data_IF_943695259823
#
_entry.id   IF_943695259823
#
_cell.length_a   1.000
_cell.length_b   1.000
_cell.length_c   1.000
_cell.angle_alpha   90.00
_cell.angle_beta   90.00
_cell.angle_gamma   90.00
#
_symmetry.space_group_name_H-M   'P 1'
#
loop_
_entity.id
_entity.type
_entity.pdbx_description
1 polymer ?
#
# COMPACT_ATOMS: atom_id res chain seq x y z
N UNK A 1 -11.24 -18.78 10.98
CA UNK A 1 -11.17 -18.07 12.45
C UNK A 1 -12.79 -16.76 11.76
N UNK A 2 -12.10 -16.33 13.28
CA UNK A 2 -13.20 -14.76 13.45
C UNK A 2 -13.23 -13.68 12.42
N UNK A 3 -12.01 -13.52 11.84
CA UNK A 3 -11.52 -11.91 10.67
C UNK A 3 -12.36 -12.94 9.89
N UNK A 4 -11.97 -14.02 9.44
CA UNK A 4 -12.57 -14.58 7.98
C UNK A 4 -14.01 -14.45 7.68
N UNK A 5 -14.85 -15.23 8.90
CA UNK A 5 -16.48 -14.77 9.13
C UNK A 5 -16.76 -13.84 8.94
N UNK A 6 -15.86 -12.11 9.25
CA UNK A 6 -16.59 -11.04 9.45
C UNK A 6 -16.23 -10.48 8.18
N UNK A 7 -15.45 -11.21 7.43
CA UNK A 7 -14.90 -10.43 5.81
C UNK A 7 -16.22 -11.61 4.61
N UNK A 8 -15.78 -12.32 5.06
CA UNK A 8 -17.56 -13.15 4.02
C UNK A 8 -18.56 -12.64 4.54
N UNK A 9 -18.62 -12.41 5.87
CA UNK A 9 -20.24 -11.84 6.01
C UNK A 9 -20.83 -10.61 5.55
N UNK A 10 -20.05 -9.56 5.20
CA UNK A 10 -19.91 -8.24 4.94
C UNK A 10 -19.60 -8.03 3.40
N UNK A 11 -19.37 -8.99 2.68
CA UNK A 11 -19.16 -9.33 1.71
C UNK A 11 -17.60 -8.73 1.15
N UNK A 12 -16.84 -8.15 2.31
CA UNK A 12 -15.96 -7.09 1.56
C UNK A 12 -14.66 -8.16 1.10
N UNK A 13 -14.09 -7.65 0.23
CA UNK A 13 -12.62 -7.51 -0.30
C UNK A 13 -11.62 -7.37 0.90
N UNK A 14 -10.60 -8.45 0.82
CA UNK A 14 -9.03 -8.36 1.62
C UNK A 14 -8.11 -8.07 0.32
N UNK A 15 -6.91 -7.72 0.27
CA UNK A 15 -5.91 -7.96 0.07
C UNK A 15 -4.61 -8.96 0.24
N UNK A 16 -5.11 -9.64 1.68
CA UNK A 16 -4.66 -10.32 2.28
C UNK A 16 -4.94 -12.28 1.26
N UNK A 17 -6.24 -11.82 0.90
CA UNK A 17 -6.85 -13.11 0.17
C UNK A 17 -6.76 -13.12 -1.78
N UNK A 18 -7.40 -11.86 -1.72
CA UNK A 18 -6.60 -11.66 -3.25
C UNK A 18 -5.49 -11.83 -3.94
N UNK A 19 -4.23 -11.41 -2.90
CA UNK A 19 -3.23 -10.91 -3.02
C UNK A 19 -2.30 -12.36 -2.48
N UNK A 20 -3.18 -13.18 -2.07
CA UNK A 20 -2.36 -14.36 -1.63
C UNK A 20 -1.01 -14.28 -0.49
N UNK A 21 -1.55 -13.49 -0.01
CA UNK A 21 -0.20 -12.93 1.12
C UNK A 21 0.13 -14.42 2.06
N UNK A 22 1.49 -14.22 1.90
CA UNK A 22 2.10 -15.39 3.34
C UNK A 22 1.88 -14.95 3.95
N UNK A 23 1.78 -13.72 4.95
CA UNK A 23 1.79 -13.44 5.73
C UNK A 23 -0.51 -13.49 6.79
N UNK A 24 -1.29 -13.49 6.11
CA UNK A 24 -2.67 -14.11 6.01
C UNK A 24 -2.67 -14.23 7.43
N UNK A 25 -2.29 -14.98 7.86
CA UNK A 25 -2.75 -16.27 9.41
C UNK A 25 -1.70 -15.35 10.05
N UNK A 26 -1.07 -14.83 10.16
CA UNK A 26 -0.14 -14.13 11.41
C UNK A 26 -0.68 -12.69 11.57
N UNK A 27 -1.07 -11.93 10.60
CA UNK A 27 -1.51 -10.79 10.87
C UNK A 27 -3.02 -10.68 10.90
N UNK A 28 -3.78 -12.23 10.70
CA UNK A 28 -5.09 -12.03 11.45
C UNK A 28 -5.13 -12.58 12.67
N UNK A 29 -4.35 -13.19 13.07
CA UNK A 29 -4.38 -13.52 14.71
C UNK A 29 -3.84 -12.51 15.50
N UNK A 30 -3.00 -11.50 14.53
CA UNK A 30 -2.58 -10.09 15.35
C UNK A 30 -4.01 -9.12 15.05
N UNK A 31 -5.26 -9.44 14.76
CA UNK A 31 -6.27 -8.54 14.58
C UNK A 31 -5.44 -7.39 13.49
N UNK A 32 -4.84 -7.41 12.41
CA UNK A 32 -4.39 -6.85 11.58
C UNK A 32 -5.36 -6.92 10.27
N UNK A 33 -5.72 -6.45 9.48
CA UNK A 33 -6.19 -6.69 8.17
C UNK A 33 -6.24 -5.69 7.45
N UNK A 34 -6.00 -5.83 6.22
CA UNK A 34 -6.17 -4.81 4.78
C UNK A 34 -7.32 -4.95 4.43
N UNK A 35 -7.83 -4.29 4.13
CA UNK A 35 -9.15 -3.80 3.33
C UNK A 35 -8.86 -3.36 2.10
N UNK A 36 -9.48 -3.81 1.14
CA UNK A 36 -9.48 -3.26 -0.70
C UNK A 36 -10.72 -2.61 -0.92
N UNK A 37 -10.81 -1.69 -1.17
CA UNK A 37 -11.88 -0.85 -1.28
C UNK A 37 -11.96 -0.63 -3.17
N UNK A 38 -13.64 -0.15 -3.44
CA UNK A 38 -13.59 -0.04 -4.78
C UNK A 38 -13.45 -1.25 -5.41
N UNK A 39 -14.02 -2.44 -4.83
CA UNK A 39 -14.17 -3.67 -5.37
C UNK A 39 -13.13 -4.56 -5.63
N UNK A 40 -12.96 -5.05 -6.48
CA UNK A 40 -11.92 -6.83 -7.05
C UNK A 40 -11.31 -6.64 -8.09
N UNK A 41 -11.40 -5.76 -9.01
CA UNK A 41 -11.43 -5.56 -10.78
C UNK A 41 -10.96 -4.21 -10.72
N UNK A 42 -9.07 -4.45 -11.11
CA UNK A 42 -8.55 -3.34 -11.21
C UNK A 42 -8.40 -2.92 -12.89
N UNK A 43 -8.43 -1.22 -12.94
CA UNK A 43 -8.27 -1.17 -14.42
C UNK A 43 -6.87 -1.43 -14.89
N UNK A 44 -5.78 -1.48 -13.76
CA UNK A 44 -4.58 -1.62 -14.66
C UNK A 44 -3.95 -2.76 -14.23
N UNK A 45 -3.57 -3.78 -15.06
CA UNK A 45 -2.69 -5.63 -15.32
C UNK A 45 -0.96 -5.32 -15.27
N UNK A 46 -1.02 -4.69 -13.92
CA UNK A 46 0.46 -4.83 -13.37
C UNK A 46 0.80 -6.19 -13.29
N UNK A 47 2.23 -6.65 -13.95
CA UNK A 47 2.61 -7.83 -14.58
C UNK A 47 2.87 -8.40 -12.95
N UNK A 48 3.49 -7.45 -11.76
CA UNK A 48 3.73 -8.25 -10.78
C UNK A 48 2.33 -8.93 -9.94
N UNK A 49 1.44 -8.28 -10.06
CA UNK A 49 0.10 -8.33 -9.03
C UNK A 49 -0.88 -9.05 -9.70
N UNK A 50 -1.64 -10.20 -8.44
CA UNK A 50 -2.56 -10.91 -9.13
C UNK A 50 -4.10 -10.81 -8.91
N UNK A 51 -3.79 -9.47 -9.00
CA UNK A 51 -5.61 -8.47 -8.71
C UNK A 51 -6.08 -8.85 -10.01
N UNK A 52 -7.26 -9.17 -10.19
CA UNK A 52 -8.09 -9.38 -11.49
C UNK A 52 -8.15 -8.09 -12.21
N UNK A 53 -7.58 -8.31 -13.86
CA UNK A 53 -7.39 -6.95 -14.47
C UNK A 53 -9.05 -6.76 -14.96
N UNK A 54 -9.45 -5.37 -15.82
CA UNK A 54 -10.67 -5.47 -16.48
C UNK A 54 -11.62 -4.07 -16.32
N UNK A 55 -13.19 -4.30 -16.57
CA UNK A 55 -13.83 -3.14 -16.28
C UNK A 55 -14.26 -3.44 -15.24
N UNK A 56 -14.37 -2.62 -13.89
CA UNK A 56 -15.21 -2.79 -12.73
C UNK A 56 -16.54 -2.38 -12.67
N UNK A 57 -17.32 -3.05 -11.62
CA UNK A 57 -18.73 -2.15 -11.49
C UNK A 57 -17.95 -0.91 -10.96
N UNK A 58 -19.81 -0.32 -11.28
CA UNK A 58 -19.90 0.96 -10.33
C UNK A 58 -19.40 0.90 -8.49
N UNK A 59 -18.82 1.63 -7.68
CA UNK A 59 -18.59 1.39 -6.67
C UNK A 59 -19.74 1.53 -5.55
N UNK A 60 -19.67 0.07 -4.81
CA UNK A 60 -20.74 0.24 -3.59
C UNK A 60 -20.94 1.52 -3.01
N UNK A 61 -21.90 2.44 -2.61
CA UNK A 61 -22.08 3.61 -1.40
C UNK A 61 -22.14 2.49 0.10
N UNK A 62 -22.46 1.69 -0.08
CA UNK A 62 -22.69 1.08 1.27
C UNK A 62 -20.42 0.66 1.78
N UNK A 63 -20.01 0.46 0.55
CA UNK A 63 -18.59 -0.20 1.25
C UNK A 63 -18.37 0.68 2.38
N UNK A 64 -18.08 2.11 2.58
CA UNK A 64 -17.03 2.35 3.59
C UNK A 64 -17.92 1.89 4.93
N UNK A 65 -19.23 2.08 4.75
CA UNK A 65 -19.95 1.53 6.54
C UNK A 65 -19.35 0.09 6.49
N UNK A 66 -19.56 -0.76 5.43
CA UNK A 66 -19.45 -2.17 5.66
C UNK A 66 -17.90 -2.19 6.35
N UNK A 67 -17.06 -1.52 5.69
CA UNK A 67 -15.24 -1.43 6.25
C UNK A 67 -15.37 -0.88 7.65
N UNK A 68 -16.31 -0.15 8.27
CA UNK A 68 -16.45 0.76 9.72
C UNK A 68 -16.51 -0.36 10.30
N UNK A 69 -18.15 -1.08 9.97
CA UNK A 69 -18.59 -2.02 10.78
C UNK A 69 -17.49 -2.69 11.06
N UNK A 70 -16.91 -3.59 9.99
CA UNK A 70 -15.82 -4.87 10.24
C UNK A 70 -15.09 -3.96 11.00
N UNK A 71 -14.43 -3.11 10.99
CA UNK A 71 -12.97 -3.09 11.93
C UNK A 71 -13.30 -2.82 13.41
N UNK A 72 -14.82 -2.21 13.49
CA UNK A 72 -15.16 -1.94 14.56
C UNK A 72 -15.64 -3.48 15.64
N UNK A 73 -15.97 -4.56 14.90
CA UNK A 73 -16.48 -5.91 15.05
C UNK A 73 -15.26 -6.57 15.13
N UNK A 74 -14.24 -6.43 14.72
CA UNK A 74 -12.87 -7.00 14.73
C UNK A 74 -11.69 -6.19 15.74
N UNK A 75 -12.30 -5.42 16.13
CA UNK A 75 -11.88 -4.60 17.59
C UNK A 75 -10.29 -4.23 16.82
N UNK A 76 -9.81 -3.58 15.44
CA UNK A 76 -8.47 -3.49 14.87
C UNK A 76 -8.10 -2.03 16.04
N UNK A 77 -6.74 -1.96 16.05
CA UNK A 77 -6.42 -0.71 16.55
C UNK A 77 -5.80 0.00 15.32
N UNK A 78 -5.06 -0.67 14.48
CA UNK A 78 -4.29 -0.46 13.23
C UNK A 78 -5.49 -0.67 12.02
N UNK A 79 -5.74 0.00 11.16
CA UNK A 79 -6.50 -0.30 9.89
C UNK A 79 -5.65 0.04 8.64
N UNK A 80 -5.46 -0.91 8.11
CA UNK A 80 -4.92 -0.63 6.39
C UNK A 80 -5.64 -0.54 5.17
N UNK A 81 -5.95 0.03 4.83
CA UNK A 81 -7.23 0.26 3.69
C UNK A 81 -5.97 0.11 2.55
N UNK A 82 -6.87 -0.20 1.07
CA UNK A 82 -6.28 -0.29 -0.10
C UNK A 82 -6.90 -0.37 -1.23
N UNK A 83 -6.47 -0.19 -2.56
CA UNK A 83 -8.33 -0.17 -3.78
C UNK A 83 -7.43 -0.80 -4.50
N UNK A 84 -8.33 -1.48 -5.52
CA UNK A 84 -8.06 -1.20 -6.98
C UNK A 84 -7.89 -0.04 -7.48
N UNK A 85 -7.36 -0.02 -8.68
CA UNK A 85 -7.37 0.98 -9.43
C UNK A 85 -8.46 1.34 -10.48
N UNK A 86 -9.46 2.85 -10.30
CA UNK A 86 -9.95 3.06 -10.71
C UNK A 86 -10.01 4.28 -11.70
N UNK A 87 -9.28 3.77 -12.74
CA UNK A 87 -8.80 4.87 -13.68
C UNK A 87 -9.85 5.64 -14.97
N UNK A 88 -11.12 4.69 -14.58
CA UNK A 88 -12.82 4.82 -15.07
C UNK A 88 -13.54 5.40 -14.41
N UNK A 89 -13.04 5.57 -13.01
CA UNK A 89 -13.60 6.82 -12.81
C UNK A 89 -13.63 8.68 -12.36
N UNK A 90 -13.67 9.74 -12.68
CA UNK A 90 -12.94 10.89 -12.99
C UNK A 90 -12.08 11.10 -12.10
N UNK A 91 -12.89 10.94 -10.46
CA UNK A 91 -12.00 10.98 -9.91
C UNK A 91 -10.80 10.44 -8.97
N UNK A 92 -10.51 9.24 -9.80
CA UNK A 92 -10.05 8.01 -9.44
C UNK A 92 -10.57 7.38 -8.12
N UNK A 93 -11.89 7.81 -7.80
CA UNK A 93 -12.28 6.78 -6.54
C UNK A 93 -11.87 8.01 -5.17
N UNK A 94 -11.16 9.02 -5.57
CA UNK A 94 -11.02 9.96 -4.23
C UNK A 94 -11.91 10.28 -3.32
N UNK A 95 -13.13 10.55 -3.41
CA UNK A 95 -14.60 10.70 -2.82
C UNK A 95 -14.77 9.59 -2.09
N UNK A 96 -14.73 8.50 -2.50
CA UNK A 96 -14.84 7.21 -1.68
C UNK A 96 -13.88 6.80 -0.87
N UNK A 97 -12.49 6.84 -1.28
CA UNK A 97 -11.63 6.80 -0.23
C UNK A 97 -12.03 7.67 0.89
N UNK A 98 -12.27 9.19 0.35
CA UNK A 98 -12.45 10.08 1.98
C UNK A 98 -13.57 9.74 2.90
N UNK A 99 -14.64 9.13 2.45
CA UNK A 99 -16.03 8.34 2.93
C UNK A 99 -15.50 7.35 3.61
N UNK A 100 -14.61 6.86 3.35
CA UNK A 100 -14.22 5.13 4.05
C UNK A 100 -13.52 5.80 5.03
N UNK A 101 -12.42 6.59 5.27
CA UNK A 101 -11.88 7.01 6.13
C UNK A 101 -12.63 7.67 7.19
N UNK A 102 -13.64 8.99 6.88
CA UNK A 102 -14.50 8.94 7.93
C UNK A 102 -15.82 8.12 8.49
N UNK A 103 -16.18 6.81 7.76
CA UNK A 103 -16.89 6.13 7.99
C UNK A 103 -16.40 5.59 9.29
N UNK A 104 -15.00 4.83 9.09
CA UNK A 104 -13.89 4.19 10.30
C UNK A 104 -13.64 5.26 11.22
N UNK A 105 -12.88 6.83 11.03
CA UNK A 105 -13.05 7.24 11.79
C UNK A 105 -14.19 7.90 13.41
N UNK A 106 -15.23 7.80 12.33
CA UNK A 106 -16.82 7.73 13.07
C UNK A 106 -16.48 7.00 13.98
N UNK A 107 -17.00 5.32 13.52
CA UNK A 107 -16.95 4.40 14.75
C UNK A 107 -15.99 3.84 15.56
N UNK A 108 -14.69 4.10 15.28
CA UNK A 108 -13.71 3.87 15.37
C UNK A 108 -12.95 4.98 15.82
N UNK A 109 -12.95 5.99 16.85
CA UNK A 109 -11.96 6.84 16.81
C UNK A 109 -10.84 7.37 17.32
N UNK A 110 -10.80 5.75 18.08
CA UNK A 110 -8.69 5.87 18.26
C UNK A 110 -8.24 4.85 17.39
N UNK A 111 -8.83 4.46 16.42
CA UNK A 111 -8.06 3.21 14.85
C UNK A 111 -7.19 4.37 14.48
N UNK A 112 -5.78 3.50 14.35
CA UNK A 112 -4.90 4.71 13.22
C UNK A 112 -5.18 3.66 11.96
N UNK A 113 -5.00 4.77 11.15
CA UNK A 113 -6.05 4.77 9.20
C UNK A 113 -4.79 5.01 8.68
N UNK A 114 -4.13 3.75 7.74
CA UNK A 114 -3.22 3.94 7.17
C UNK A 114 -3.83 3.80 5.71
N UNK A 115 -3.62 4.33 4.91
CA UNK A 115 -4.21 4.41 3.34
C UNK A 115 -2.91 3.98 2.36
N UNK A 116 -2.98 2.90 1.52
CA UNK A 116 -2.28 2.35 0.15
C UNK A 116 -2.83 2.62 -0.93
N UNK A 117 -2.78 4.06 -1.65
CA UNK A 117 -3.33 4.49 -2.76
C UNK A 117 -3.07 3.93 -3.98
N UNK A 118 -3.29 4.34 -4.97
CA UNK A 118 -2.65 4.70 -6.76
C UNK A 118 -2.64 6.33 -6.39
N UNK A 119 -1.72 6.03 -7.97
CA UNK A 119 -0.74 7.31 -8.20
C UNK A 119 -1.78 8.45 -7.97
N UNK A 120 -2.63 8.11 -8.91
CA UNK A 120 -3.93 9.16 -9.28
C UNK A 120 -3.29 10.35 -9.81
N UNK A 121 -2.71 9.27 -11.01
CA UNK A 121 -1.94 10.73 -12.14
C UNK A 121 -1.00 11.74 -11.38
N UNK A 122 -1.14 12.00 -10.33
CA UNK A 122 0.14 13.14 -9.05
C UNK A 122 -1.05 14.04 -9.24
N UNK A 123 -2.39 14.09 -9.28
CA UNK A 123 -3.16 15.20 -9.13
C UNK A 123 -3.80 15.45 -7.72
N UNK A 124 -3.11 16.98 -7.72
CA UNK A 124 -3.09 17.57 -6.27
C UNK A 124 -5.02 17.77 -5.86
N UNK A 125 -5.20 18.17 -6.67
CA UNK A 125 -6.79 18.20 -6.25
C UNK A 125 -7.80 17.01 -5.55
N UNK A 126 -7.27 15.99 -6.37
CA UNK A 126 -7.70 14.58 -6.02
C UNK A 126 -6.79 14.14 -4.57
N UNK A 127 -5.90 14.37 -4.37
CA UNK A 127 -4.51 14.04 -2.73
C UNK A 127 -5.26 14.78 -1.98
N UNK A 128 -5.69 15.84 -1.82
CA UNK A 128 -6.24 16.80 -1.24
C UNK A 128 -7.69 16.50 -0.33
N UNK A 129 -8.34 16.05 -1.83
CA UNK A 129 -9.58 15.24 -1.14
C UNK A 129 -9.33 14.10 0.08
N UNK A 130 -8.59 13.17 -0.43
CA UNK A 130 -8.44 11.99 0.59
C UNK A 130 -7.21 12.88 1.94
N UNK A 131 -6.64 13.59 1.47
CA UNK A 131 -5.73 13.92 2.93
C UNK A 131 -6.89 14.60 3.82
N UNK A 132 -7.75 15.29 3.39
CA UNK A 132 -8.74 15.86 4.33
C UNK A 132 -9.72 15.75 4.97
N UNK A 133 -9.53 14.09 4.79
CA UNK A 133 -10.33 12.97 6.08
C UNK A 133 -9.58 12.62 6.96
N UNK A 134 -8.50 13.33 7.05
CA UNK A 134 -7.24 12.78 7.92
C UNK A 134 -7.10 11.41 8.00
N UNK A 135 -6.17 10.64 7.25
CA UNK A 135 -5.72 9.54 7.80
C UNK A 135 -4.57 9.54 8.36
N UNK A 136 -3.96 8.97 9.21
CA UNK A 136 -2.63 8.96 10.27
C UNK A 136 -1.66 8.75 8.91
N UNK A 137 -1.53 7.85 7.91
CA UNK A 137 -0.43 7.55 7.02
C UNK A 137 -1.15 6.97 5.56
N UNK A 138 -0.17 8.01 4.83
CA UNK A 138 -1.04 8.03 3.52
C UNK A 138 0.61 6.58 2.32
N UNK A 139 0.13 5.92 2.40
CA UNK A 139 1.53 5.38 1.56
C UNK A 139 0.92 5.28 -0.29
N UNK A 140 2.02 5.40 -1.18
CA UNK A 140 1.99 5.08 -2.59
C UNK A 140 3.08 3.99 -2.67
N UNK A 141 3.02 2.70 -3.46
CA UNK A 141 4.35 2.49 -3.63
C UNK A 141 5.16 2.37 -5.17
N UNK A 142 5.98 3.02 -4.86
CA UNK A 142 6.83 2.60 -6.18
C UNK A 142 7.54 1.36 -6.74
N UNK A 143 7.21 0.52 -6.22
CA UNK A 143 7.18 -0.88 -6.54
C UNK A 143 8.64 -1.75 -7.23
N UNK A 144 9.18 -0.88 -7.97
CA UNK A 144 10.38 -1.50 -8.44
C UNK A 144 10.95 -0.04 -9.16
N UNK A 145 12.57 -0.34 -9.51
CA UNK A 145 13.12 0.89 -9.58
C UNK A 145 12.70 1.22 -11.31
N UNK A 146 13.33 2.61 -11.41
CA UNK A 146 12.99 3.18 -12.46
C UNK A 146 13.25 2.52 -13.88
N UNK A 147 14.26 1.89 -13.92
CA UNK A 147 14.40 1.33 -15.68
C UNK A 147 13.22 0.23 -15.93
N UNK A 148 12.78 -0.62 -14.71
CA UNK A 148 12.10 -1.70 -14.98
C UNK A 148 10.81 -1.24 -14.50
N UNK A 149 10.21 -0.30 -14.23
CA UNK A 149 9.19 0.75 -14.23
C UNK A 149 7.97 -0.06 -15.50
N UNK A 150 8.65 0.60 -16.54
CA UNK A 150 8.17 0.48 -17.63
C UNK A 150 7.15 -1.58 -18.20
N UNK A 151 7.74 -2.32 -17.73
CA UNK A 151 8.27 -3.64 -17.69
C UNK A 151 7.18 -4.22 -16.55
N UNK A 152 7.10 -3.97 -15.59
CA UNK A 152 6.46 -4.56 -14.63
C UNK A 152 5.29 -3.60 -14.10
N UNK A 153 5.26 -2.10 -14.28
CA UNK A 153 3.75 -1.93 -14.09
C UNK A 153 3.04 -1.16 -15.60
N UNK A 154 2.06 -1.93 -15.61
CA UNK A 154 1.33 -1.31 -16.83
C UNK A 154 1.29 0.23 -17.57
N UNK A 155 0.99 0.85 -16.64
CA UNK A 155 0.17 2.41 -16.79
C UNK A 155 1.32 3.15 -16.17
N UNK A 156 1.69 3.31 -14.41
CA UNK A 156 1.97 3.85 -13.95
C UNK A 156 3.79 4.33 -13.94
N UNK A 157 3.46 5.81 -13.77
CA UNK A 157 5.38 5.75 -14.26
C UNK A 157 6.09 6.49 -13.10
N UNK A 158 7.03 6.03 -13.35
CA UNK A 158 7.97 6.08 -11.59
C UNK A 158 7.93 7.42 -11.59
N UNK A 159 8.37 8.81 -12.29
CA UNK A 159 7.97 10.12 -11.69
C UNK A 159 7.03 10.09 -11.43
N UNK A 160 5.99 9.86 -11.75
CA UNK A 160 4.76 10.31 -11.23
C UNK A 160 4.17 9.89 -10.08
N UNK A 161 4.87 8.47 -9.67
CA UNK A 161 4.67 7.90 -8.51
C UNK A 161 5.57 8.81 -7.01
N UNK A 162 6.86 9.11 -7.58
CA UNK A 162 7.54 10.28 -6.43
C UNK A 162 6.63 11.46 -6.72
N UNK A 163 6.15 12.39 -7.71
CA UNK A 163 4.66 13.48 -7.62
C UNK A 163 3.93 12.99 -6.96
N UNK A 164 3.13 12.12 -6.92
CA UNK A 164 2.39 11.83 -5.67
C UNK A 164 2.43 11.76 -4.55
N UNK A 165 3.95 11.03 -3.85
CA UNK A 165 4.57 11.27 -2.56
C UNK A 165 4.86 12.58 -1.99
N UNK A 166 5.64 13.67 -3.00
CA UNK A 166 5.51 14.71 -2.77
C UNK A 166 4.51 15.67 -2.62
N UNK A 167 3.49 15.24 -3.12
CA UNK A 167 2.20 16.49 -2.98
C UNK A 167 1.64 15.83 -1.88
N UNK A 168 1.37 14.62 -1.26
CA UNK A 168 1.08 14.19 -0.12
C UNK A 168 2.39 14.96 1.36
N UNK A 169 3.55 14.47 1.24
CA UNK A 169 4.44 15.64 1.46
C UNK A 169 4.30 16.99 1.61
N UNK A 170 3.92 17.91 0.85
CA UNK A 170 3.97 18.92 1.02
C UNK A 170 2.73 19.31 1.60
N UNK A 171 1.49 18.29 2.09
CA UNK A 171 0.43 18.44 2.65
C UNK A 171 0.30 18.01 4.21
N UNK A 172 1.81 17.86 4.50
CA UNK A 172 1.95 17.06 6.09
C UNK A 172 1.53 15.90 6.09
N UNK A 173 1.29 15.16 5.60
CA UNK A 173 1.35 13.55 5.70
C UNK A 173 2.31 13.06 5.78
N UNK A 174 2.24 11.64 7.02
CA UNK A 174 3.42 11.04 6.98
C UNK A 174 3.31 10.15 5.92
N UNK A 175 4.36 10.12 4.91
CA UNK A 175 4.16 9.20 3.64
C UNK A 175 5.18 8.07 3.74
N UNK A 176 4.40 7.33 3.19
CA UNK A 176 5.05 5.22 3.33
C UNK A 176 5.14 5.16 1.57
N UNK A 177 5.85 4.40 1.38
CA UNK A 177 6.39 3.38 -0.12
C UNK A 177 6.76 2.03 0.14
N UNK A 178 6.75 1.31 -0.63
CA UNK A 178 6.89 -0.01 -1.05
C UNK A 178 7.93 -0.18 -2.03
N UNK A 179 8.99 -1.09 -2.11
CA UNK A 179 9.75 -1.53 -2.70
C UNK A 179 10.12 -3.06 -2.94
N UNK A 180 9.54 -3.95 -4.31
CA UNK A 180 9.96 -5.19 -4.41
C UNK A 180 11.55 -5.44 -5.07
N UNK A 181 12.36 -6.60 -4.20
CA UNK A 181 13.43 -6.89 -4.89
C UNK A 181 13.33 -7.86 -5.45
N UNK A 182 14.62 -8.25 -6.30
CA UNK A 182 14.35 -9.97 -7.15
C UNK A 182 13.58 -9.85 -8.43
N UNK A 183 13.18 -8.61 -8.97
CA UNK A 183 13.06 -8.46 -10.45
C UNK A 183 14.01 -8.02 -11.53
N UNK A 184 15.08 -7.84 -10.84
CA UNK A 184 16.37 -7.63 -11.86
C UNK A 184 16.68 -6.30 -11.68
N UNK A 185 16.67 -5.64 -11.18
CA UNK A 185 17.39 -4.36 -10.61
C UNK A 185 18.88 -4.91 -9.99
N UNK A 186 19.96 -4.25 -9.93
CA UNK A 186 21.14 -3.64 -9.55
C UNK A 186 20.81 -3.02 -7.85
N UNK A 187 22.09 -3.72 -7.11
CA UNK A 187 21.86 -2.97 -5.93
C UNK A 187 21.99 -1.15 -5.76
N UNK A 188 22.96 -0.43 -6.93
CA UNK A 188 22.66 0.78 -7.39
C UNK A 188 21.29 1.62 -7.83
N UNK A 189 20.84 0.94 -8.23
CA UNK A 189 19.16 1.07 -8.63
C UNK A 189 18.88 0.92 -7.44
N UNK A 190 18.26 -0.01 -6.69
CA UNK A 190 17.75 0.09 -5.23
C UNK A 190 18.14 1.12 -4.47
N UNK A 191 19.14 1.87 -4.06
CA UNK A 191 20.26 2.62 -3.61
C UNK A 191 19.65 3.87 -3.69
N UNK A 192 19.40 4.52 -5.69
CA UNK A 192 19.12 5.22 -6.32
C UNK A 192 17.57 5.61 -5.56
N UNK A 193 16.90 4.46 -6.11
CA UNK A 193 15.49 4.68 -5.48
C UNK A 193 14.80 5.08 -4.14
N UNK A 194 16.14 4.42 -3.40
CA UNK A 194 15.59 4.79 -1.72
C UNK A 194 16.62 6.36 -1.86
N UNK A 195 17.08 7.15 -2.46
CA UNK A 195 17.38 8.47 -2.49
C UNK A 195 15.94 9.10 -2.73
N UNK A 196 15.84 8.56 -4.10
CA UNK A 196 14.65 9.49 -4.39
C UNK A 196 13.19 9.54 -3.60
N UNK A 197 13.03 8.30 -3.32
CA UNK A 197 12.13 8.30 -2.15
C UNK A 197 12.03 8.85 -0.91
N UNK A 198 13.64 9.62 -0.69
CA UNK A 198 13.75 10.27 0.56
C UNK A 198 13.88 11.88 0.20
N UNK A 199 14.18 12.04 -0.88
CA UNK A 199 13.85 13.59 -1.99
C UNK A 199 12.56 13.89 -1.80
N UNK A 200 11.70 12.52 -2.68
CA UNK A 200 10.19 12.79 -1.69
C UNK A 200 9.76 13.05 -0.78
N UNK A 201 10.18 13.61 -0.02
CA UNK A 201 9.85 13.18 1.86
C UNK A 201 9.30 11.71 2.10
N UNK A 202 9.19 10.90 1.61
CA UNK A 202 9.02 9.50 2.38
C UNK A 202 9.66 9.76 3.48
N UNK A 203 9.16 8.88 4.81
CA UNK A 203 9.18 8.95 6.04
C UNK A 203 9.35 7.33 6.11
N UNK A 204 8.71 6.10 5.90
CA UNK A 204 8.88 4.99 6.20
C UNK A 204 8.81 4.27 4.47
N UNK A 205 9.93 2.86 4.44
CA UNK A 205 9.93 2.41 3.23
C UNK A 205 9.78 1.14 4.06
N UNK A 206 9.34 0.02 2.74
CA UNK A 206 9.59 -1.47 3.16
C UNK A 206 9.94 -1.79 1.48
N UNK A 207 10.88 -2.90 1.96
CA UNK A 207 11.38 -4.04 0.69
C UNK A 207 11.08 -5.04 1.16
N UNK A 208 10.44 -5.91 0.11
CA UNK A 208 10.04 -7.05 0.10
C UNK A 208 10.51 -8.00 -1.23
N UNK A 209 11.12 -9.45 -1.04
CA UNK A 209 10.78 -10.10 -2.16
C UNK A 209 9.71 -10.20 -3.51
N UNK A 210 10.30 -10.28 -3.98
CA UNK A 210 8.71 -10.38 -5.02
C UNK A 210 8.46 -12.12 -5.06
N UNK A 211 7.71 -12.25 -5.11
CA UNK A 211 6.99 -13.87 -5.19
C UNK A 211 5.90 -13.77 -6.63
N UNK A 212 6.38 -14.19 -7.58
CA UNK A 212 5.81 -14.72 -8.91
C UNK A 212 4.43 -15.08 -8.50
N UNK A 213 3.22 -14.51 -8.84
CA UNK A 213 2.05 -15.31 -8.55
C UNK A 213 1.84 -16.50 -8.92
N UNK A 214 1.49 -16.43 -10.44
CA UNK A 214 1.53 -17.63 -11.64
C UNK A 214 2.59 -17.47 -12.49
N UNK A 215 2.39 -18.61 -13.68
CA UNK A 215 4.19 -18.13 -14.52
C UNK A 215 3.39 -17.16 -15.56
N UNK A 216 1.96 -16.79 -15.92
CA UNK A 216 1.76 -15.31 -16.25
C UNK A 216 2.36 -13.79 -16.03
N UNK A 217 2.88 -14.21 -14.69
CA UNK A 217 3.23 -13.08 -14.33
C UNK A 217 5.05 -12.66 -14.51
N UNK A 218 5.24 -11.73 -14.04
CA UNK A 218 6.73 -11.28 -14.30
C UNK A 218 7.28 -12.16 -13.64
N UNK A 219 8.83 -12.89 -14.20
CA UNK A 219 9.70 -14.45 -13.68
C UNK A 219 10.08 -13.37 -12.76
N UNK A 220 10.77 -13.81 -11.26
CA UNK A 220 11.74 -13.77 -10.16
C UNK A 220 12.98 -13.90 -11.07
N UNK A 221 14.10 -12.94 -11.30
CA UNK A 221 14.87 -12.70 -11.74
C UNK A 221 16.24 -13.18 -10.64
N UNK A 222 15.51 -13.20 -9.06
CA UNK A 222 17.03 -13.92 -8.16
C UNK A 222 16.13 -13.54 -6.68
N UNK A 223 16.17 -14.39 -5.94
CA UNK A 223 15.91 -14.38 -4.04
C UNK A 223 17.05 -13.84 -4.04
N UNK A 224 16.58 -12.98 -2.77
CA UNK A 224 17.46 -12.12 -2.42
C UNK A 224 17.84 -12.60 -1.06
N UNK A 225 19.05 -12.50 -0.30
CA UNK A 225 19.27 -12.89 0.76
C UNK A 225 18.79 -12.89 2.25
N UNK A 226 18.67 -12.80 3.47
CA UNK A 226 18.43 -12.37 4.88
C UNK A 226 19.35 -11.51 4.88
N UNK A 227 20.47 -11.25 4.41
CA UNK A 227 21.73 -10.34 4.36
C UNK A 227 21.91 -9.17 3.89
N UNK A 228 21.68 -9.53 2.66
CA UNK A 228 21.16 -8.31 1.44
C UNK A 228 19.92 -7.28 2.35
N UNK A 229 19.01 -8.02 2.30
CA UNK A 229 17.83 -7.19 3.10
C UNK A 229 17.98 -6.51 4.12
N UNK A 230 18.91 -7.34 4.95
CA UNK A 230 19.13 -6.36 6.33
C UNK A 230 20.24 -5.27 5.84
N UNK A 231 21.23 -5.19 4.82
CA UNK A 231 21.84 -3.96 4.33
C UNK A 231 20.94 -3.18 3.71
N UNK A 232 20.18 -3.42 2.87
CA UNK A 232 19.35 -2.59 2.40
C UNK A 232 18.42 -1.82 3.44
N UNK A 233 17.95 -2.44 4.80
CA UNK A 233 17.58 -1.67 5.94
C UNK A 233 18.59 -0.26 6.60
N UNK A 234 19.86 -1.14 6.89
CA UNK A 234 21.00 0.01 7.38
C UNK A 234 20.93 0.80 6.40
N UNK A 235 21.17 0.84 5.09
CA UNK A 235 21.41 2.15 4.29
C UNK A 235 19.94 2.67 4.44
N UNK A 236 19.19 2.40 4.41
CA UNK A 236 17.98 3.42 4.48
C UNK A 236 17.99 4.23 5.09
N UNK A 237 18.11 3.35 6.64
CA UNK A 237 18.11 4.59 8.05
C UNK A 237 19.23 5.22 7.86
N UNK A 238 20.36 4.74 7.29
CA UNK A 238 21.31 5.86 7.04
C UNK A 238 21.13 7.05 5.84
N UNK A 239 20.28 6.86 5.46
CA UNK A 239 19.68 8.00 3.78
C UNK A 239 18.62 8.78 5.05
N UNK A 240 18.41 8.40 6.34
CA UNK A 240 17.54 9.42 6.80
C UNK A 240 15.78 8.67 6.90
N UNK A 241 15.41 7.72 6.28
CA UNK A 241 14.10 6.91 6.77
C UNK A 241 13.82 7.08 8.18
N UNK A 242 13.06 7.27 8.61
CA UNK A 242 12.31 7.37 9.99
C UNK A 242 12.45 5.89 10.66
N UNK A 243 11.79 4.95 9.49
CA UNK A 243 11.56 3.63 9.70
C UNK A 243 12.31 2.96 8.38
N UNK A 244 12.44 1.52 8.32
CA UNK A 244 12.59 0.56 7.37
C UNK A 244 12.27 -0.72 7.66
N UNK A 245 11.43 -1.57 7.08
CA UNK A 245 11.05 -2.97 7.20
C UNK A 245 11.71 -3.40 5.93
N UNK A 246 12.75 -4.71 6.00
CA UNK A 246 13.14 -5.33 4.88
C UNK A 246 13.28 -6.42 5.43
N UNK A 247 13.20 -7.45 4.93
CA UNK A 247 12.72 -8.79 4.90
C UNK A 247 12.06 -9.49 3.84
N UNK A 248 12.44 -10.66 3.23
CA UNK A 248 11.62 -11.56 2.30
C UNK A 248 10.53 -11.60 2.35
N UNK A 249 9.38 -11.69 3.66
CA UNK A 249 8.44 -11.58 3.73
C UNK A 249 7.39 -10.61 3.56
N UNK A 250 8.37 -9.49 3.61
CA UNK A 250 7.55 -8.38 4.34
C UNK A 250 6.78 -7.95 3.04
N UNK A 251 6.06 -6.93 3.30
CA UNK A 251 4.58 -6.25 2.41
C UNK A 251 4.40 -5.09 3.21
N UNK A 252 3.77 -4.44 2.02
CA UNK A 252 3.56 -2.31 2.66
C UNK A 252 2.74 -2.45 4.16
N UNK A 253 1.58 -3.42 4.54
CA UNK A 253 1.17 -3.26 5.69
C UNK A 253 1.53 -4.64 6.35
N UNK A 254 2.48 -5.06 6.30
CA UNK A 254 3.69 -6.25 7.44
C UNK A 254 3.99 -5.15 8.50
N UNK A 255 3.66 -5.19 9.99
CA UNK A 255 4.80 -4.70 10.99
C UNK A 255 3.97 -3.40 10.78
N UNK A 256 2.90 -2.57 10.47
CA UNK A 256 2.69 -1.01 10.57
C UNK A 256 2.32 -0.51 11.43
N UNK A 257 1.80 -1.52 12.34
CA UNK A 257 2.05 -0.63 13.61
C UNK A 257 3.40 -0.04 14.28
N UNK A 258 4.50 -0.80 13.84
CA UNK A 258 5.48 -0.38 14.02
C UNK A 258 6.60 0.85 13.47
N UNK A 259 5.97 1.03 12.34
CA UNK A 259 6.52 1.90 11.59
C UNK A 259 5.85 3.40 12.28
N UNK A 260 4.28 3.54 12.44
CA UNK A 260 3.88 4.28 13.62
C UNK A 260 4.48 5.16 14.61
N UNK A 261 4.50 3.99 15.61
CA UNK A 261 5.06 4.35 17.02
C UNK A 261 7.22 5.05 16.65
N UNK A 262 7.89 4.38 15.55
CA UNK A 262 8.94 5.42 14.72
C UNK A 262 9.33 6.31 14.59
N UNK A 263 7.83 7.30 14.06
CA UNK A 263 7.60 8.43 13.78
C UNK A 263 7.04 9.00 14.54
N UNK A 264 6.22 9.07 15.23
CA UNK A 264 5.54 9.66 16.51
C UNK A 264 6.94 9.75 17.33
N UNK A 265 7.74 8.71 17.92
CA UNK A 265 8.86 8.99 18.54
C UNK A 265 10.29 10.06 18.38
N UNK A 266 9.86 10.66 17.48
CA UNK A 266 11.03 11.90 16.84
C UNK A 266 9.78 13.25 16.57
#
# INVERSE_FOLDING_TARGET
GEVRQIVEKHNLHTICSSGRCPNQAECWSRRTATFMILGDICTRGCRFCATKTGRPLAPDAEEPRQVAESVALMKLRYVVVTSVTRDDLPDGGAAHWAATVEAIRAQNPDAVIELLIPDLDARPDLLEVIVASKPDIIGHNIETVERLTPVVRSRAKYRTSLETLRCLNRQGVVTKSGLMVGLGESDDEVLQTLHDLRDAGVRIVTLGQYLRPTLEHYPVAAYITPEKFEWYRLRALEMGFSYCASAPLVRSSYMAEEALRSVKSL
#
